data_IF_888838491675
#
_entry.id   IF_888838491675
#
_cell.length_a   1.000
_cell.length_b   1.000
_cell.length_c   1.000
_cell.angle_alpha   90.00
_cell.angle_beta   90.00
_cell.angle_gamma   90.00
#
_symmetry.space_group_name_H-M   'P 1'
#
loop_
_entity.id
_entity.type
_entity.pdbx_description
1 polymer ?
#
# COMPACT_ATOMS: atom_id res chain seq x y z
N UNK A 1 -0.25 -7.28 51.09
CA UNK A 1 -0.55 -7.05 49.22
C UNK A 1 -2.18 -7.28 49.05
N UNK A 2 -2.95 -6.67 48.91
CA UNK A 2 -4.53 -6.89 48.64
C UNK A 2 -4.43 -6.37 47.12
N UNK A 3 -5.07 -6.76 46.30
CA UNK A 3 -5.80 -5.86 44.98
C UNK A 3 -4.55 -6.18 44.27
N UNK A 4 -3.56 -7.14 44.32
CA UNK A 4 -2.76 -7.24 43.14
C UNK A 4 -2.76 -6.55 41.78
N UNK A 5 -2.68 -6.24 40.89
CA UNK A 5 -2.48 -6.33 39.28
C UNK A 5 -1.19 -5.97 38.93
N UNK A 6 -1.32 -6.53 37.86
CA UNK A 6 -0.14 -5.44 36.68
C UNK A 6 -0.82 -4.49 35.80
N UNK A 7 -0.06 -3.58 35.41
CA UNK A 7 -0.81 -2.42 35.00
C UNK A 7 0.02 -1.85 33.56
N UNK A 8 -0.55 -2.17 32.06
CA UNK A 8 0.97 -1.62 31.20
C UNK A 8 0.00 -1.02 30.40
N UNK A 9 0.63 0.48 30.35
CA UNK A 9 0.35 1.26 29.64
C UNK A 9 1.24 1.41 28.07
N UNK A 10 0.34 1.68 26.93
CA UNK A 10 0.57 1.40 25.65
C UNK A 10 0.91 3.12 25.27
N UNK A 11 2.12 3.41 24.59
CA UNK A 11 2.57 4.95 23.93
C UNK A 11 2.65 4.59 22.36
N UNK A 12 2.04 4.91 21.65
CA UNK A 12 1.80 5.13 20.17
C UNK A 12 2.20 6.20 19.70
N UNK A 13 3.15 6.69 18.78
CA UNK A 13 3.44 7.57 17.73
C UNK A 13 2.34 8.00 16.76
N UNK A 14 1.35 8.77 17.33
CA UNK A 14 0.24 8.84 16.48
C UNK A 14 0.23 10.27 15.52
N UNK A 15 1.88 11.07 15.61
CA UNK A 15 2.01 11.61 15.07
C UNK A 15 3.50 12.02 14.11
N UNK A 16 3.51 11.99 13.16
CA UNK A 16 4.53 12.23 11.95
C UNK A 16 5.77 12.86 12.80
N UNK A 17 5.90 13.91 13.66
CA UNK A 17 7.03 14.66 14.42
C UNK A 17 7.25 13.20 15.46
N UNK A 18 8.04 13.27 15.31
CA UNK A 18 8.90 12.02 15.74
C UNK A 18 9.44 11.32 17.30
N UNK A 19 9.36 12.45 18.21
CA UNK A 19 8.94 12.78 19.21
C UNK A 19 8.09 12.65 20.36
N UNK A 20 6.92 12.67 19.98
CA UNK A 20 5.59 12.83 20.69
C UNK A 20 5.02 11.34 20.81
N UNK A 21 4.75 10.68 21.86
CA UNK A 21 4.49 9.60 22.32
C UNK A 21 2.70 10.02 22.83
N UNK A 22 2.03 9.49 22.74
CA UNK A 22 0.53 9.64 23.29
C UNK A 22 0.46 8.11 23.93
N UNK A 23 -0.07 8.22 25.51
CA UNK A 23 -1.14 6.87 26.25
C UNK A 23 -1.92 6.80 25.61
N UNK A 24 -2.15 5.63 24.63
CA UNK A 24 -3.32 5.03 24.12
C UNK A 24 -4.27 3.99 25.12
N UNK A 25 -3.59 3.47 25.63
CA UNK A 25 -4.30 2.61 26.20
C UNK A 25 -3.60 2.22 27.75
N UNK A 26 -4.41 1.39 28.92
CA UNK A 26 -4.11 1.39 30.17
C UNK A 26 -4.43 0.01 30.24
N UNK A 27 -4.16 -0.72 30.52
CA UNK A 27 -4.39 -2.81 30.75
C UNK A 27 -4.24 -2.98 31.88
N UNK A 28 -5.19 -3.58 32.51
CA UNK A 28 -4.86 -4.09 34.30
C UNK A 28 -4.67 -5.77 33.86
N UNK A 29 -4.20 -6.73 34.32
CA UNK A 29 -4.12 -7.85 34.31
C UNK A 29 -3.86 -8.57 36.04
N UNK A 30 -4.38 -9.50 36.24
CA UNK A 30 -4.07 -10.18 37.64
C UNK A 30 -3.38 -11.11 37.63
N UNK A 31 -2.05 -10.82 38.36
CA UNK A 31 -1.17 -12.59 38.15
C UNK A 31 -1.60 -13.83 37.93
N UNK A 32 -0.64 -14.67 37.21
CA UNK A 32 -1.24 -16.46 37.36
C UNK A 32 -0.60 -16.79 38.12
N UNK A 33 -0.72 -18.54 38.03
CA UNK A 33 0.21 -19.27 39.33
C UNK A 33 1.61 -18.77 39.38
N UNK A 34 2.34 -18.20 38.43
CA UNK A 34 3.54 -18.11 38.65
C UNK A 34 4.38 -17.12 38.63
N UNK A 35 3.21 -15.73 39.13
CA UNK A 35 3.47 -14.36 39.18
C UNK A 35 3.63 -13.92 38.22
N UNK A 36 2.94 -14.15 36.82
CA UNK A 36 3.22 -13.68 35.57
C UNK A 36 1.71 -12.70 34.81
N UNK A 37 1.54 -11.63 34.11
CA UNK A 37 1.02 -11.38 33.24
C UNK A 37 1.22 -11.21 31.68
N UNK A 38 0.07 -11.56 30.97
CA UNK A 38 0.07 -11.57 29.83
C UNK A 38 -0.88 -10.35 29.01
N UNK A 39 -0.34 -10.14 27.94
CA UNK A 39 -1.01 -8.31 27.74
C UNK A 39 -0.96 -9.03 26.38
N UNK A 40 -2.64 -8.84 25.62
CA UNK A 40 -2.17 -8.51 24.31
C UNK A 40 -2.64 -7.25 23.71
N UNK A 41 -2.03 -6.98 22.96
CA UNK A 41 -2.09 -4.94 22.34
C UNK A 41 -2.08 -5.50 20.90
N UNK A 42 -1.77 -6.06 20.54
CA UNK A 42 -2.32 -6.52 18.87
C UNK A 42 -3.30 -5.28 18.41
N UNK A 43 -4.79 -5.68 19.04
CA UNK A 43 -5.64 -5.14 18.27
C UNK A 43 -5.64 -3.40 18.89
N UNK A 44 -5.07 -3.02 19.83
CA UNK A 44 -4.82 -1.52 20.13
C UNK A 44 -4.03 -1.19 19.46
N UNK A 45 -2.71 -1.31 18.44
CA UNK A 45 -1.81 -1.31 17.54
C UNK A 45 -2.67 -1.44 16.28
N UNK A 46 -3.60 -2.30 15.98
CA UNK A 46 -3.73 -2.21 14.52
C UNK A 46 -4.01 -1.14 14.31
N UNK A 47 -5.47 -0.55 15.38
CA UNK A 47 -6.06 0.82 15.03
C UNK A 47 -5.28 1.96 14.51
N UNK A 48 -3.71 2.04 15.20
CA UNK A 48 -3.03 3.10 14.35
C UNK A 48 -2.46 2.98 13.24
N UNK A 49 -2.12 1.74 12.40
CA UNK A 49 -1.71 1.02 11.41
C UNK A 49 -2.72 1.19 10.09
N UNK A 50 -2.90 2.25 8.96
CA UNK A 50 -3.54 2.03 7.94
C UNK A 50 -3.01 1.68 6.77
N UNK A 51 -3.83 1.01 5.78
CA UNK A 51 -2.83 1.49 3.94
C UNK A 51 -2.24 2.54 3.77
N UNK A 52 -1.31 3.02 3.30
CA UNK A 52 -0.74 4.16 2.53
C UNK A 52 -1.71 4.16 1.46
N UNK A 53 -2.31 5.05 1.17
CA UNK A 53 -2.99 5.25 -0.46
C UNK A 53 -2.13 7.09 -0.86
N UNK A 54 -1.92 7.53 0.37
CA UNK A 54 -0.77 8.81 -0.39
C UNK A 54 0.95 8.13 0.31
N UNK A 55 1.57 8.68 0.09
CA UNK A 55 3.14 8.79 0.05
C UNK A 55 3.11 10.44 1.29
N UNK A 56 4.07 10.50 2.04
CA UNK A 56 4.23 11.76 3.07
C UNK A 56 4.88 12.39 2.27
N UNK A 57 3.91 13.39 1.18
CA UNK A 57 4.97 14.32 0.44
C UNK A 57 5.09 15.89 0.67
N UNK A 58 4.58 16.27 1.80
CA UNK A 58 5.56 17.45 2.33
C UNK A 58 6.17 18.32 1.57
N UNK A 59 5.76 18.88 0.42
CA UNK A 59 6.70 19.48 -0.28
C UNK A 59 7.22 21.00 0.66
N UNK A 60 7.22 21.60 1.68
CA UNK A 60 8.01 22.21 2.67
C UNK A 60 9.35 21.52 2.89
N UNK A 61 9.12 20.27 2.91
CA UNK A 61 10.11 19.43 3.25
C UNK A 61 10.96 18.44 3.07
N UNK A 62 10.36 18.10 1.27
CA UNK A 62 11.73 17.84 0.46
C UNK A 62 11.75 19.08 -0.76
N UNK A 63 12.85 19.31 -1.18
CA UNK A 63 13.17 20.20 -1.91
C UNK A 63 12.19 20.24 -3.17
N UNK A 64 11.65 20.66 -3.29
CA UNK A 64 10.36 20.64 -4.46
C UNK A 64 10.76 20.64 -5.63
N UNK A 65 11.83 20.40 -6.68
CA UNK A 65 12.42 20.29 -7.22
C UNK A 65 12.27 18.75 -7.87
N UNK A 66 12.40 17.79 -6.88
CA UNK A 66 12.39 16.42 -7.07
C UNK A 66 11.21 15.92 -6.72
N UNK A 67 10.27 16.50 -6.39
CA UNK A 67 8.60 16.30 -6.07
C UNK A 67 7.44 16.66 -6.91
N UNK A 68 8.05 17.66 -7.52
CA UNK A 68 7.25 18.20 -8.69
C UNK A 68 7.21 17.58 -9.99
N UNK A 69 6.73 15.95 -9.53
CA UNK A 69 6.46 15.63 -10.71
C UNK A 69 4.10 15.95 -10.95
N UNK A 70 4.14 15.99 -11.76
CA UNK A 70 2.71 16.80 -12.31
C UNK A 70 1.80 16.28 -11.78
N UNK A 71 1.80 14.91 -10.90
CA UNK A 71 1.30 15.26 -9.72
C UNK A 71 0.99 15.28 -8.10
N UNK A 72 1.86 16.13 -7.87
CA UNK A 72 2.15 16.15 -6.30
C UNK A 72 0.95 17.05 -5.96
N UNK A 73 0.03 16.54 -4.99
CA UNK A 73 -0.71 17.00 -4.08
C UNK A 73 -2.19 17.15 -4.65
N UNK A 74 -2.69 16.94 -5.93
CA UNK A 74 -4.13 17.18 -6.01
C UNK A 74 -4.96 15.84 -6.71
N UNK A 75 -4.01 14.86 -6.70
CA UNK A 75 -4.63 13.19 -7.03
C UNK A 75 -4.35 12.37 -6.21
N UNK A 76 -5.74 11.54 -6.88
CA UNK A 76 -5.89 10.34 -5.50
C UNK A 76 -5.25 9.53 -5.89
N UNK A 77 -4.42 8.72 -4.68
CA UNK A 77 -3.18 7.76 -4.46
C UNK A 77 -1.92 8.04 -5.27
N UNK A 78 -1.26 9.01 -4.95
CA UNK A 78 -0.11 10.00 -5.32
C UNK A 78 0.79 8.63 -4.78
N UNK A 79 0.38 7.63 -4.04
CA UNK A 79 1.55 6.55 -3.44
C UNK A 79 1.73 6.08 -5.05
N UNK A 80 0.93 5.78 -5.72
CA UNK A 80 1.17 4.77 -6.98
C UNK A 80 2.03 5.42 -8.17
N UNK A 81 1.61 7.20 -8.14
CA UNK A 81 2.08 7.78 -8.81
C UNK A 81 3.88 8.88 -8.58
N UNK A 82 4.11 8.28 -7.58
CA UNK A 82 5.45 8.29 -6.63
C UNK A 82 6.53 8.75 -7.72
N UNK A 83 7.01 9.66 -8.17
CA UNK A 83 8.28 9.76 -9.40
C UNK A 83 9.40 9.50 -8.94
N UNK A 84 9.69 9.47 -7.68
CA UNK A 84 11.15 9.71 -6.63
C UNK A 84 11.04 9.03 -5.35
N UNK A 85 10.98 8.94 -4.70
CA UNK A 85 11.03 8.93 -3.45
C UNK A 85 9.84 8.94 -2.44
N UNK A 86 8.78 8.65 -1.78
CA UNK A 86 7.77 8.98 -0.65
C UNK A 86 7.71 8.33 0.71
N UNK A 87 8.38 9.10 1.59
CA UNK A 87 7.54 8.48 3.33
C UNK A 87 6.51 7.83 3.46
N UNK A 88 6.60 6.82 4.31
CA UNK A 88 4.93 6.12 4.85
C UNK A 88 4.67 7.45 5.70
N UNK A 89 2.94 7.19 5.63
CA UNK A 89 2.31 8.51 6.64
C UNK A 89 1.16 7.64 7.38
N UNK A 90 0.91 6.50 7.22
CA UNK A 90 -0.05 5.96 8.00
C UNK A 90 0.59 4.20 8.44
N UNK A 91 1.61 3.45 7.59
CA UNK A 91 1.31 2.12 7.77
C UNK A 91 2.59 2.04 8.55
N UNK A 92 3.27 2.49 8.73
CA UNK A 92 4.29 2.41 10.17
C UNK A 92 4.07 3.01 11.01
N UNK A 93 4.25 2.60 12.46
CA UNK A 93 4.16 3.40 13.49
C UNK A 93 4.62 2.91 14.66
N UNK A 94 5.61 3.97 15.42
CA UNK A 94 6.43 3.06 16.60
C UNK A 94 5.51 3.14 18.04
N UNK A 95 5.91 2.67 18.54
CA UNK A 95 5.59 2.30 20.00
C UNK A 95 6.49 1.68 20.97
N UNK A 96 6.25 2.09 22.50
CA UNK A 96 6.87 1.65 23.07
C UNK A 96 5.44 0.87 24.24
N UNK A 97 5.89 0.15 25.29
CA UNK A 97 4.88 -0.22 26.70
C UNK A 97 5.78 0.40 27.91
N UNK A 98 4.91 0.65 29.16
CA UNK A 98 5.75 1.05 30.40
C UNK A 98 4.57 -0.01 31.11
N UNK A 99 5.26 -1.08 31.94
CA UNK A 99 5.05 -1.61 32.99
C UNK A 99 5.13 -1.41 34.09
N UNK A 100 3.92 -1.20 34.91
CA UNK A 100 3.73 -1.00 36.72
C UNK A 100 2.85 -2.14 37.36
N UNK A 101 2.87 -1.73 38.39
CA UNK A 101 2.46 -2.78 39.65
C UNK A 101 0.84 -1.68 40.16
N UNK A 102 -0.15 -2.29 40.60
CA UNK A 102 -1.23 -1.56 41.46
C UNK A 102 -1.41 -2.68 42.57
N UNK A 103 -1.68 -2.03 43.88
CA UNK A 103 -1.53 -3.10 44.73
C UNK A 103 -2.58 -1.78 45.98
N UNK A 104 -2.93 -2.56 46.85
CA UNK A 104 -3.28 -1.92 48.34
C UNK A 104 -2.78 -2.55 49.46
N UNK A 105 -2.58 -2.13 50.48
CA UNK A 105 -1.36 -1.97 51.75
C UNK A 105 -2.98 -2.73 52.75
N UNK A 106 -4.35 -2.42 52.44
CA UNK A 106 -5.38 -3.12 53.32
C UNK A 106 -6.36 -3.92 52.64
N UNK A 107 -7.15 -4.79 52.87
CA UNK A 107 -8.01 -5.48 51.95
C UNK A 107 -9.38 -4.19 51.32
N UNK A 108 -9.56 -2.63 52.01
CA UNK A 108 -10.31 -2.52 51.94
C UNK A 108 -9.53 -0.91 51.86
N UNK A 109 -8.45 -0.98 51.93
CA UNK A 109 -7.68 0.37 51.33
C UNK A 109 -7.49 0.67 50.04
N UNK A 110 -7.00 2.15 50.01
CA UNK A 110 -6.71 3.03 48.25
C UNK A 110 -5.85 2.23 47.86
N UNK A 111 -5.74 1.90 46.31
CA UNK A 111 -4.87 1.14 45.41
C UNK A 111 -4.00 2.15 44.97
N UNK A 112 -2.78 1.95 45.30
CA UNK A 112 -1.83 3.11 44.68
C UNK A 112 -1.11 2.02 43.81
N UNK A 113 -0.59 2.87 42.87
CA UNK A 113 -0.16 2.83 41.57
C UNK A 113 1.55 2.94 41.96
N UNK A 114 2.28 1.90 42.19
CA UNK A 114 3.98 1.83 42.11
C UNK A 114 4.14 2.52 41.15
N UNK A 115 5.75 4.14 41.80
CA UNK A 115 6.46 4.75 40.84
C UNK A 115 7.78 4.17 40.22
N UNK A 116 7.90 2.86 40.78
CA UNK A 116 8.98 1.98 39.87
C UNK A 116 8.16 1.68 38.51
N UNK A 117 8.73 2.04 37.84
CA UNK A 117 7.86 1.39 36.03
C UNK A 117 9.23 1.16 35.59
N UNK A 118 8.93 -0.20 34.85
CA UNK A 118 9.56 -0.60 33.32
C UNK A 118 9.26 -0.34 32.54
N UNK A 119 9.82 0.40 31.84
CA UNK A 119 9.67 0.56 30.14
C UNK A 119 10.19 -0.03 29.00
N UNK A 120 9.86 -0.50 27.89
CA UNK A 120 10.25 -1.33 26.79
C UNK A 120 10.98 -0.48 26.20
N UNK A 121 12.31 -0.92 25.04
CA UNK A 121 12.48 -0.14 24.05
C UNK A 121 11.52 -0.20 23.06
N UNK A 122 11.44 1.06 22.37
CA UNK A 122 10.73 1.50 21.35
C UNK A 122 10.73 0.48 20.38
N UNK A 123 9.62 -0.08 19.44
CA UNK A 123 10.06 -1.12 19.17
C UNK A 123 8.67 -0.49 17.54
N UNK A 124 8.88 -0.95 16.32
CA UNK A 124 7.78 -0.50 14.95
C UNK A 124 6.55 -1.77 14.75
N UNK A 125 5.62 -0.87 14.30
CA UNK A 125 4.50 -2.08 14.23
C UNK A 125 4.50 -1.65 12.48
N UNK A 126 3.68 -2.32 11.32
CA UNK A 126 3.00 -1.70 10.14
C UNK A 126 1.98 -2.95 9.88
N UNK A 127 1.56 -2.41 8.68
CA UNK A 127 0.15 -2.93 8.41
C UNK A 127 0.21 -4.14 7.43
N UNK A 128 1.24 -5.31 7.90
CA UNK A 128 0.78 -5.98 7.53
C UNK A 128 0.04 -7.57 8.04
N UNK A 129 0.18 -8.62 7.40
CA UNK A 129 -0.73 -9.54 7.79
C UNK A 129 0.10 -10.67 7.66
N UNK A 130 -0.21 -11.27 8.60
CA UNK A 130 0.90 -12.99 8.41
C UNK A 130 -0.47 -14.12 8.94
N UNK A 131 0.02 -15.36 8.47
CA UNK A 131 -0.47 -16.49 8.22
C UNK A 131 -0.11 -17.61 9.48
N UNK A 132 -0.74 -18.05 10.55
CA UNK A 132 -0.70 -19.09 11.77
C UNK A 132 0.42 -20.10 11.51
N UNK A 133 0.03 -20.66 9.64
CA UNK A 133 0.86 -21.48 9.43
C UNK A 133 2.46 -21.14 9.14
N UNK A 134 2.60 -19.68 8.79
CA UNK A 134 4.41 -19.58 8.92
C UNK A 134 4.70 -19.37 9.86
N UNK A 135 4.27 -20.28 11.11
CA UNK A 135 4.98 -20.46 12.50
C UNK A 135 5.80 -19.14 12.84
N UNK A 136 5.07 -18.23 14.07
CA UNK A 136 5.44 -17.15 15.42
C UNK A 136 6.46 -17.05 15.39
N UNK A 137 7.24 -18.45 16.26
CA UNK A 137 8.13 -18.28 16.56
C UNK A 137 9.73 -18.89 15.82
N UNK A 138 9.45 -18.70 14.33
CA UNK A 138 10.57 -18.48 13.66
C UNK A 138 10.77 -17.12 12.93
N UNK A 139 9.95 -16.09 12.86
CA UNK A 139 9.64 -15.23 12.29
C UNK A 139 10.59 -13.99 13.11
N UNK A 140 11.44 -13.30 12.02
CA UNK A 140 12.30 -12.71 12.41
C UNK A 140 11.69 -11.30 11.98
N UNK A 141 10.81 -10.56 12.39
CA UNK A 141 10.98 -9.08 11.35
C UNK A 141 12.38 -8.25 11.02
N UNK A 142 13.21 -9.06 11.51
CA UNK A 142 14.72 -8.13 11.24
C UNK A 142 15.36 -8.77 10.16
N UNK A 143 14.25 -9.83 9.14
CA UNK A 143 15.03 -10.71 8.04
C UNK A 143 14.33 -9.81 6.78
N UNK A 144 13.16 -9.06 7.08
CA UNK A 144 12.64 -7.97 6.16
C UNK A 144 13.49 -6.19 6.36
N UNK A 145 14.30 -6.11 7.15
CA UNK A 145 14.53 -5.05 7.15
C UNK A 145 16.51 -5.21 7.04
N UNK A 146 16.91 -3.82 6.19
CA UNK A 146 18.39 -4.22 5.94
C UNK A 146 19.38 -4.65 7.15
N UNK A 147 19.88 -5.94 6.57
CA UNK A 147 20.52 -6.63 7.79
C UNK A 147 21.79 -6.72 7.10
N UNK A 148 22.51 -5.28 6.91
CA UNK A 148 24.65 -5.31 6.54
C UNK A 148 24.63 -5.20 5.33
N UNK A 149 23.94 -5.73 4.78
CA UNK A 149 23.88 -6.43 3.00
C UNK A 149 22.83 -6.83 2.35
N UNK A 150 21.63 -7.06 3.04
CA UNK A 150 20.57 -7.00 1.72
C UNK A 150 19.04 -5.89 2.74
N UNK A 151 18.58 -5.79 1.75
CA UNK A 151 17.32 -4.88 1.33
C UNK A 151 16.23 -5.74 0.76
N UNK A 152 15.37 -5.76 1.44
CA UNK A 152 14.08 -6.57 0.75
C UNK A 152 12.99 -5.62 0.32
N UNK A 153 12.80 -5.91 -0.99
CA UNK A 153 11.34 -5.24 -1.29
C UNK A 153 9.98 -5.72 -0.89
N UNK A 154 9.29 -5.30 -0.52
CA UNK A 154 7.84 -5.57 0.35
C UNK A 154 6.82 -5.55 -0.66
N UNK A 155 7.43 -6.75 -1.24
CA UNK A 155 6.39 -7.19 -2.57
C UNK A 155 5.95 -8.96 -2.33
N UNK A 156 4.86 -9.36 -2.57
CA UNK A 156 4.59 -10.39 -2.75
C UNK A 156 5.34 -11.54 -3.82
N UNK A 157 5.62 -10.77 -4.86
CA UNK A 157 6.14 -11.27 -5.98
C UNK A 157 7.44 -11.62 -6.00
N UNK A 158 8.07 -12.97 -5.75
CA UNK A 158 9.88 -12.95 -5.41
C UNK A 158 10.48 -11.95 -6.57
N UNK A 159 11.85 -12.05 -6.36
CA UNK A 159 12.75 -11.18 -7.01
C UNK A 159 13.06 -12.36 -8.14
N UNK A 160 12.84 -13.40 -8.48
CA UNK A 160 13.14 -14.61 -9.00
C UNK A 160 12.29 -14.79 -10.11
N UNK A 161 10.77 -13.62 -9.94
CA UNK A 161 10.03 -13.73 -11.02
C UNK A 161 10.46 -12.09 -11.94
N UNK A 162 10.17 -12.46 -13.39
CA UNK A 162 10.20 -11.08 -13.76
C UNK A 162 9.14 -10.60 -13.51
N UNK A 163 8.64 -9.34 -13.27
CA UNK A 163 7.64 -8.53 -13.47
C UNK A 163 6.97 -8.18 -14.69
N UNK A 164 6.02 -8.36 -15.03
CA UNK A 164 5.49 -7.82 -16.20
C UNK A 164 5.19 -6.25 -16.40
N UNK A 165 5.42 -5.27 -17.15
CA UNK A 165 5.13 -3.73 -17.20
C UNK A 165 4.81 -3.00 -18.89
N UNK A 166 4.12 -2.48 -18.88
CA UNK A 166 3.71 -1.82 -19.98
C UNK A 166 4.25 -0.28 -19.97
N UNK A 167 4.93 0.53 -20.98
CA UNK A 167 4.90 2.08 -20.92
C UNK A 167 4.73 2.99 -20.19
N UNK A 168 3.09 2.88 -20.32
CA UNK A 168 2.54 3.97 -19.26
C UNK A 168 1.56 3.29 -17.94
N UNK A 169 2.68 2.13 -17.38
CA UNK A 169 2.52 1.40 -16.46
C UNK A 169 3.04 2.30 -14.48
N UNK A 170 2.26 2.74 -13.90
CA UNK A 170 2.62 2.97 -12.73
C UNK A 170 3.13 2.00 -11.74
N UNK A 171 3.83 1.69 -10.92
CA UNK A 171 4.87 0.87 -10.22
C UNK A 171 5.27 1.21 -8.95
N UNK A 172 4.98 1.23 -7.90
CA UNK A 172 6.21 1.33 -7.10
C UNK A 172 5.98 0.61 -6.23
N UNK A 173 7.41 0.37 -5.23
CA UNK A 173 7.97 -0.70 -4.80
C UNK A 173 8.52 -0.01 -3.34
N UNK A 174 8.26 -1.15 -2.39
CA UNK A 174 8.30 -0.31 -0.65
C UNK A 174 9.25 -1.08 -0.51
N UNK A 175 9.88 -0.30 0.89
CA UNK A 175 11.20 -1.17 1.24
C UNK A 175 11.46 -0.20 2.77
N UNK A 176 12.25 -0.89 3.88
CA UNK A 176 12.78 -0.28 4.75
C UNK A 176 14.06 0.65 4.50
N UNK A 177 14.55 1.75 5.29
CA UNK A 177 15.25 2.45 4.54
C UNK A 177 16.10 2.06 4.82
N UNK A 178 16.39 1.33 6.35
CA UNK A 178 18.01 1.40 6.75
C UNK A 178 17.20 0.05 8.58
N UNK A 179 18.42 -0.47 9.04
CA UNK A 179 18.47 -0.94 10.00
C UNK A 179 18.40 -0.44 11.34
N UNK A 180 17.26 -1.31 12.54
CA UNK A 180 16.84 -0.21 13.36
C UNK A 180 18.05 -0.62 14.35
N UNK A 181 18.10 -0.12 14.99
CA UNK A 181 19.99 -0.39 16.44
C UNK A 181 20.54 -0.48 15.75
N UNK A 182 21.43 -0.22 14.53
CA UNK A 182 22.44 -0.28 14.12
C UNK A 182 23.32 1.18 14.32
N UNK A 183 24.31 1.09 15.01
CA UNK A 183 25.11 2.13 15.51
C UNK A 183 25.84 2.28 14.31
N UNK A 184 26.17 1.81 13.54
CA UNK A 184 26.76 2.62 12.32
C UNK A 184 26.00 3.08 10.79
N UNK A 185 25.53 4.21 11.28
CA UNK A 185 24.29 5.06 10.14
C UNK A 185 24.54 4.85 8.68
N UNK A 186 25.77 4.56 8.45
CA UNK A 186 26.39 4.97 6.99
C UNK A 186 26.32 3.61 6.43
N UNK A 187 26.88 2.34 6.47
CA UNK A 187 26.56 1.82 6.16
C UNK A 187 25.44 0.99 5.56
N UNK A 188 24.24 1.48 6.18
CA UNK A 188 23.18 0.78 6.62
C UNK A 188 22.10 0.83 5.92
N UNK A 189 21.96 1.67 5.21
CA UNK A 189 20.51 3.01 4.66
C UNK A 189 20.63 2.59 3.00
N UNK A 190 19.56 2.39 2.40
CA UNK A 190 20.10 2.36 0.87
C UNK A 190 19.74 3.76 0.50
N UNK A 191 21.15 4.04 -0.34
CA UNK A 191 21.28 5.27 -0.46
C UNK A 191 20.95 5.76 -1.83
N UNK A 192 20.97 4.71 -2.99
CA UNK A 192 20.47 4.85 -4.17
C UNK A 192 19.42 3.65 -4.54
N UNK A 193 18.48 3.82 -5.70
CA UNK A 193 17.71 2.47 -6.23
C UNK A 193 18.23 3.09 -8.08
N UNK A 194 18.85 1.74 -8.44
CA UNK A 194 20.07 1.52 -9.26
C UNK A 194 18.85 1.06 -10.38
N UNK A 195 18.78 1.51 -11.89
CA UNK A 195 17.86 0.50 -12.86
C UNK A 195 18.76 0.93 -14.01
N UNK A 196 18.91 -0.43 -14.67
CA UNK A 196 19.59 -1.07 -15.36
C UNK A 196 18.99 -1.40 -16.13
N UNK A 197 19.03 -1.30 -18.08
CA UNK A 197 18.26 -1.27 -19.10
C UNK A 197 18.41 -2.35 -19.73
N UNK A 198 18.26 -2.96 -20.49
CA UNK A 198 18.98 -4.17 -21.50
C UNK A 198 17.98 -4.69 -22.83
N UNK A 199 18.51 -4.80 -23.69
CA UNK A 199 18.37 -4.67 -24.76
C UNK A 199 18.00 -6.63 -25.54
N UNK A 200 17.34 -6.41 -26.60
CA UNK A 200 16.87 -8.09 -27.32
C UNK A 200 18.10 -8.97 -26.42
N UNK A 201 19.13 -8.68 -27.05
CA UNK A 201 20.09 -9.26 -26.89
C UNK A 201 21.02 -9.77 -25.29
N UNK A 202 20.12 -9.06 -24.07
CA UNK A 202 20.51 -8.83 -23.32
C UNK A 202 21.85 -7.92 -22.38
N UNK A 203 22.02 -7.61 -23.95
CA UNK A 203 23.26 -6.40 -23.37
C UNK A 203 22.79 -5.00 -22.34
N UNK A 204 23.68 -4.85 -21.57
CA UNK A 204 23.15 -3.28 -20.94
C UNK A 204 23.00 -1.59 -21.49
N UNK A 205 22.19 -0.95 -22.13
CA UNK A 205 22.23 -0.14 -22.43
C UNK A 205 21.96 1.15 -22.12
N UNK A 206 21.62 1.16 -20.94
CA UNK A 206 21.65 2.38 -20.53
C UNK A 206 21.57 2.41 -18.65
N UNK A 207 22.01 2.85 -17.45
CA UNK A 207 21.84 3.30 -16.53
C UNK A 207 21.44 4.04 -16.00
N UNK A 208 20.63 3.63 -14.83
CA UNK A 208 20.05 5.37 -14.02
C UNK A 208 19.76 4.87 -12.62
N UNK A 209 20.29 6.26 -11.96
CA UNK A 209 20.00 6.24 -10.36
C UNK A 209 19.38 6.89 -9.85
N UNK A 210 18.68 6.71 -9.03
CA UNK A 210 17.86 7.92 -8.00
C UNK A 210 18.55 7.95 -7.20
N UNK A 211 18.80 8.41 -6.33
CA UNK A 211 19.30 8.82 -5.01
C UNK A 211 18.43 9.19 -4.13
N UNK A 212 18.15 8.43 -2.82
CA UNK A 212 17.67 8.31 -2.03
C UNK A 212 17.92 9.75 -0.70
N UNK A 213 17.03 10.32 -1.30
CA UNK A 213 16.68 12.29 -0.59
C UNK A 213 16.49 12.39 0.71
N UNK A 214 15.39 11.43 1.00
CA UNK A 214 14.99 11.22 2.22
C UNK A 214 15.87 10.96 3.59
N UNK A 215 16.99 9.58 3.27
CA UNK A 215 17.34 8.96 3.89
C UNK A 215 18.98 9.54 4.20
N UNK A 216 19.61 10.49 3.10
CA UNK A 216 20.42 10.92 3.08
C UNK A 216 20.79 12.38 3.92
N UNK A 217 20.03 13.03 4.70
CA UNK A 217 20.16 14.21 5.17
C UNK A 217 20.21 15.25 4.01
N UNK A 218 18.97 14.76 3.03
CA UNK A 218 18.15 15.92 2.35
C UNK A 218 17.54 16.41 3.28
N UNK A 219 17.61 17.59 4.15
CA UNK A 219 16.88 18.56 5.02
C UNK A 219 15.53 18.30 4.66
N UNK A 220 15.42 17.41 5.94
CA UNK A 220 13.93 18.38 6.16
C UNK A 220 14.21 19.43 6.98
N UNK A 221 13.55 19.98 6.51
CA UNK A 221 14.03 21.83 6.70
C UNK A 221 13.90 21.75 8.16
N UNK A 222 15.32 21.99 9.03
CA UNK A 222 15.28 21.78 10.76
C UNK A 222 15.63 20.92 11.20
N UNK A 223 15.86 19.88 10.81
CA UNK A 223 16.64 18.92 11.78
C UNK A 223 17.16 17.78 11.00
N UNK A 224 18.53 18.48 11.68
CA UNK A 224 19.93 17.19 11.88
C UNK A 224 19.52 16.22 12.32
N UNK A 225 19.69 15.02 11.11
CA UNK A 225 19.39 13.94 11.09
C UNK A 225 20.87 13.21 11.95
N UNK A 226 19.82 13.04 13.21
CA UNK A 226 20.73 12.38 14.30
C UNK A 226 21.10 10.95 14.54
N UNK A 227 21.89 10.44 13.71
CA UNK A 227 22.46 9.14 13.32
C UNK A 227 22.37 8.53 14.63
N UNK A 228 23.17 8.65 16.01
CA UNK A 228 23.68 8.43 17.52
C UNK A 228 22.16 7.96 17.60
N UNK A 229 20.80 8.82 18.12
CA UNK A 229 19.94 8.34 18.27
C UNK A 229 18.53 7.95 17.71
N UNK A 230 18.64 6.26 17.32
CA UNK A 230 17.25 5.76 16.34
C UNK A 230 16.00 6.45 16.73
N UNK A 231 15.82 6.66 18.01
CA UNK A 231 14.24 6.96 18.53
C UNK A 231 13.93 8.34 17.81
N UNK A 232 15.09 9.20 17.47
CA UNK A 232 14.63 10.87 17.06
C UNK A 232 14.18 10.41 15.19
N UNK A 233 14.94 9.89 14.36
CA UNK A 233 15.03 9.90 13.11
C UNK A 233 13.90 9.20 12.55
N UNK A 234 13.23 9.79 12.50
CA UNK A 234 11.67 8.71 11.64
C UNK A 234 12.27 8.04 10.56
N UNK A 235 12.80 8.95 9.31
CA UNK A 235 13.43 9.09 8.17
C UNK A 235 14.64 7.76 7.99
N UNK A 236 15.55 7.88 8.80
CA UNK A 236 16.25 7.04 8.84
C UNK A 236 15.34 5.51 8.91
N UNK A 237 14.85 5.34 9.56
CA UNK A 237 14.23 3.97 10.06
C UNK A 237 12.79 3.79 9.63
N UNK A 238 11.93 4.26 8.24
CA UNK A 238 10.85 4.74 8.26
C UNK A 238 10.86 3.49 6.78
N UNK A 239 9.84 3.75 6.49
CA UNK A 239 9.01 2.81 5.20
C UNK A 239 9.13 3.47 4.18
N UNK A 240 9.95 3.29 2.87
CA UNK A 240 9.87 4.29 1.42
C UNK A 240 9.06 3.59 0.57
N UNK A 241 8.54 4.42 -0.28
CA UNK A 241 8.09 4.24 -1.41
C UNK A 241 9.31 5.04 -2.27
N UNK A 242 9.24 3.91 -3.45
CA UNK A 242 9.89 4.76 -4.51
C UNK A 242 9.05 3.77 -5.87
N UNK A 243 8.89 5.04 -6.69
CA UNK A 243 8.49 4.71 -8.70
C UNK A 243 9.50 4.40 -8.84
N UNK A 244 9.17 2.68 -9.85
CA UNK A 244 9.70 2.01 -10.50
C UNK A 244 9.02 1.56 -11.97
N UNK A 245 7.89 2.07 -11.78
CA UNK A 245 7.06 1.69 -13.00
C UNK A 245 7.75 2.81 -14.27
N UNK A 246 7.65 2.39 -15.81
CA UNK A 246 8.06 3.49 -16.89
C UNK A 246 7.59 4.51 -16.61
N UNK A 247 6.10 4.65 -16.45
CA UNK A 247 5.15 6.33 -16.20
C UNK A 247 6.25 7.13 -15.06
N UNK A 248 6.25 6.27 -14.27
CA UNK A 248 7.11 6.74 -12.73
C UNK A 248 8.44 7.45 -13.16
N UNK A 249 8.94 6.69 -13.84
CA UNK A 249 10.70 7.06 -14.74
C UNK A 249 10.64 8.00 -15.86
N UNK A 250 9.63 7.73 -16.88
CA UNK A 250 9.63 9.06 -17.85
C UNK A 250 8.86 10.57 -16.94
N UNK A 251 8.02 10.75 -15.97
CA UNK A 251 7.63 11.64 -15.24
C UNK A 251 8.66 12.14 -14.62
N UNK A 252 9.91 11.19 -13.78
CA UNK A 252 11.28 11.50 -13.39
C UNK A 252 11.88 12.47 -14.29
N UNK A 253 11.72 12.13 -15.74
CA UNK A 253 12.59 12.46 -16.90
C UNK A 253 13.44 11.79 -17.22
N UNK A 254 13.05 10.22 -16.81
CA UNK A 254 13.96 8.92 -17.26
C UNK A 254 13.56 8.66 -18.11
N UNK A 255 13.93 8.76 -19.42
CA UNK A 255 13.43 8.04 -20.74
C UNK A 255 14.16 6.56 -21.33
N UNK A 256 13.36 5.09 -20.90
CA UNK A 256 14.12 4.13 -21.60
C UNK A 256 14.24 4.61 -22.90
N UNK A 257 15.32 3.90 -23.39
CA UNK A 257 15.82 3.66 -24.85
C UNK A 257 14.36 2.40 -25.15
N UNK A 258 14.15 3.40 -26.78
CA UNK A 258 13.54 2.43 -27.32
C UNK A 258 14.06 0.55 -27.32
N UNK A 259 15.08 0.48 -27.67
CA UNK A 259 15.46 -0.67 -27.67
C UNK A 259 15.92 -1.94 -26.26
N UNK A 260 14.87 -1.06 -25.28
CA UNK A 260 15.15 -1.86 -24.04
C UNK A 260 13.82 -3.24 -23.80
N UNK A 261 14.28 -3.87 -23.58
CA UNK A 261 13.37 -4.99 -23.74
C UNK A 261 12.98 -5.54 -21.94
N UNK A 262 13.81 -5.07 -21.62
CA UNK A 262 13.42 -5.19 -19.36
C UNK A 262 14.73 -4.59 -19.07
N UNK A 263 14.30 -4.28 -17.76
CA UNK A 263 15.61 -3.47 -16.87
C UNK A 263 15.31 -4.12 -15.72
N UNK A 264 15.86 -3.72 -14.55
CA UNK A 264 16.60 -4.79 -13.66
C UNK A 264 16.42 -3.27 -12.43
N UNK A 265 16.14 -3.32 -11.37
CA UNK A 265 15.79 -2.52 -10.30
C UNK A 265 16.77 -3.35 -8.95
N UNK A 266 17.85 -2.73 -8.85
CA UNK A 266 18.68 -2.90 -7.53
C UNK A 266 18.79 -1.70 -5.95
N UNK A 267 18.62 -1.87 -5.24
CA UNK A 267 19.48 -1.17 -4.32
C UNK A 267 20.89 -0.88 -4.08
N UNK A 268 21.25 0.28 -3.76
CA UNK A 268 23.07 0.19 -3.80
C UNK A 268 23.26 1.18 -1.90
N UNK A 269 24.27 0.73 -1.49
CA UNK A 269 24.46 1.14 -0.63
C UNK A 269 25.52 2.81 -0.61
N UNK A 270 25.78 3.41 0.02
CA UNK A 270 26.29 4.94 -0.01
C UNK A 270 27.84 4.68 -0.61
N UNK A 271 28.48 3.17 -1.09
CA UNK A 271 29.29 2.88 -1.03
C UNK A 271 29.39 2.46 -2.94
N UNK A 272 28.30 2.49 -2.97
CA UNK A 272 27.29 1.64 -4.36
C UNK A 272 27.46 0.28 -4.55
N UNK A 273 27.41 -0.38 -3.72
CA UNK A 273 27.45 -1.81 -3.26
C UNK A 273 25.90 -2.18 -3.31
N UNK A 274 25.90 -3.11 -3.89
CA UNK A 274 24.32 -3.85 -4.14
C UNK A 274 23.48 -4.42 -2.69
N UNK A 275 22.79 -4.25 -2.51
CA UNK A 275 22.43 -4.32 -0.87
C UNK A 275 20.58 -4.63 -0.71
N UNK A 276 20.00 -5.56 -2.08
CA UNK A 276 18.83 -5.86 -2.60
C UNK A 276 19.26 -7.11 -3.61
N UNK A 277 18.27 -8.00 -3.37
CA UNK A 277 17.97 -8.59 -4.88
C UNK A 277 17.31 -7.86 -5.93
N UNK A 278 17.80 -8.98 -7.42
CA UNK A 278 17.56 -8.17 -8.39
C UNK A 278 15.93 -8.30 -8.86
N UNK A 279 15.22 -7.04 -9.30
CA UNK A 279 13.53 -7.12 -9.19
C UNK A 279 13.90 -7.18 -11.27
N UNK A 280 13.70 -8.18 -12.00
CA UNK A 280 13.37 -7.91 -13.86
C UNK A 280 12.26 -7.21 -13.60
N UNK A 281 12.31 -5.98 -14.60
CA UNK A 281 10.58 -5.88 -15.30
C UNK A 281 10.94 -6.59 -16.28
N UNK A 282 9.96 -6.91 -17.49
CA UNK A 282 9.72 -7.24 -18.89
C UNK A 282 9.20 -6.40 -19.15
N UNK A 283 9.25 -5.47 -20.15
CA UNK A 283 8.80 -4.56 -20.99
C UNK A 283 8.29 -4.93 -21.33
N UNK A 284 6.42 -5.14 -21.92
CA UNK A 284 5.90 -5.90 -23.04
C UNK A 284 5.60 -4.46 -23.93
N UNK A 285 4.99 -5.09 -25.06
CA UNK A 285 4.37 -4.54 -26.24
C UNK A 285 3.11 -4.55 -25.35
N UNK A 286 1.67 -3.66 -26.10
CA UNK A 286 0.39 -3.72 -26.04
C UNK A 286 0.15 -5.13 -27.02
N UNK A 287 -0.43 -5.75 -26.68
CA UNK A 287 -0.81 -7.07 -27.44
C UNK A 287 -1.21 -6.75 -29.07
N UNK A 288 -0.93 -7.54 -30.04
CA UNK A 288 -0.72 -7.12 -31.22
C UNK A 288 -2.28 -7.70 -31.27
N UNK A 289 -3.01 -8.09 -30.86
CA UNK A 289 -4.64 -8.88 -30.95
C UNK A 289 -5.51 -7.24 -30.86
N UNK A 290 -5.02 -6.60 -30.27
CA UNK A 290 -5.82 -5.14 -29.39
C UNK A 290 -6.89 -5.82 -28.37
N UNK A 291 -6.01 -6.66 -27.97
CA UNK A 291 -7.10 -6.83 -25.87
C UNK A 291 -6.51 -5.09 -25.35
N UNK A 292 -7.28 -4.91 -24.92
CA UNK A 292 -7.62 -4.42 -23.60
C UNK A 292 -6.53 -4.80 -22.23
N UNK A 293 -5.68 -4.13 -21.62
CA UNK A 293 -5.02 -4.44 -20.31
C UNK A 293 -5.60 -3.53 -19.39
N UNK A 294 -5.95 -4.81 -18.33
CA UNK A 294 -6.20 -4.19 -17.28
C UNK A 294 -5.30 -4.40 -15.80
N UNK A 295 -4.77 -3.12 -15.55
CA UNK A 295 -4.13 -3.29 -14.74
C UNK A 295 -4.72 -2.96 -13.28
N UNK A 296 -4.34 -3.87 -12.01
CA UNK A 296 -4.57 -3.97 -10.86
C UNK A 296 -3.45 -3.39 -10.01
N UNK A 297 -3.79 -2.63 -8.83
CA UNK A 297 -2.84 -2.49 -7.59
C UNK A 297 -3.29 -2.92 -6.58
N UNK A 298 -2.74 -3.65 -5.94
CA UNK A 298 -3.69 -4.38 -4.80
C UNK A 298 -2.46 -4.35 -3.23
N UNK A 299 -3.31 -4.40 -2.42
CA UNK A 299 -2.62 -4.38 -1.16
C UNK A 299 -2.38 -5.72 -1.08
N UNK A 300 -0.80 -5.50 -0.81
CA UNK A 300 -0.46 -7.36 -0.12
C UNK A 300 -0.19 -7.55 1.24
N UNK A 301 0.15 -8.94 1.82
CA UNK A 301 0.18 -8.97 2.69
C UNK A 301 1.16 -8.36 3.95
N UNK A 302 2.60 -7.96 3.27
CA UNK A 302 3.30 -7.09 3.76
C UNK A 302 2.93 -6.26 3.57
N UNK A 303 1.48 -5.30 3.68
CA UNK A 303 0.70 -3.82 3.64
C UNK A 303 1.54 -2.75 2.75
N UNK A 304 1.99 -2.73 1.77
CA UNK A 304 2.22 -2.55 0.28
C UNK A 304 1.62 -2.83 -0.57
N UNK A 305 1.99 -2.07 -1.29
CA UNK A 305 1.26 -1.91 -2.67
C UNK A 305 1.90 -3.41 -3.81
N UNK A 306 1.64 -4.24 -4.59
CA UNK A 306 1.49 -5.26 -5.74
C UNK A 306 0.78 -4.52 -6.92
N UNK A 307 1.31 -4.93 -8.10
CA UNK A 307 0.49 -4.55 -9.38
C UNK A 307 0.44 -5.68 -10.57
N UNK A 308 -0.79 -6.32 -10.91
CA UNK A 308 -0.82 -7.20 -12.43
C UNK A 308 -1.21 -6.62 -13.28
N UNK A 309 -0.93 -6.90 -14.35
CA UNK A 309 -1.26 -7.03 -15.79
C UNK A 309 -2.61 -7.97 -16.23
N UNK A 310 -3.54 -8.29 -16.31
CA UNK A 310 -4.32 -8.88 -17.50
C UNK A 310 -4.58 -8.02 -18.57
N UNK A 311 -3.67 -8.97 -19.85
CA UNK A 311 -3.33 -9.00 -20.96
C UNK A 311 -4.29 -9.60 -21.75
N UNK A 312 -5.26 -9.98 -21.46
CA UNK A 312 -6.12 -11.32 -22.49
C UNK A 312 -7.34 -10.70 -22.51
N UNK A 313 -8.51 -11.32 -23.36
CA UNK A 313 -9.32 -10.92 -23.82
C UNK A 313 -10.34 -10.24 -22.22
N UNK A 314 -10.86 -9.05 -22.06
CA UNK A 314 -11.70 -8.37 -20.73
C UNK A 314 -13.32 -8.69 -21.66
N UNK A 315 -13.67 -8.17 -20.65
CA UNK A 315 -15.12 -8.36 -20.99
C UNK A 315 -16.19 -7.21 -20.26
N UNK A 316 -16.65 -6.35 -20.41
CA UNK A 316 -17.00 -5.54 -19.67
C UNK A 316 -18.81 -4.93 -19.35
N UNK A 317 -18.88 -5.23 -18.91
CA UNK A 317 -20.68 -5.49 -18.50
C UNK A 317 -20.76 -4.76 -17.76
N UNK A 318 -22.35 -3.35 -18.38
CA UNK A 318 -22.58 -2.47 -17.84
C UNK A 318 -24.50 -2.98 -17.01
N UNK A 319 -24.37 -2.85 -15.88
CA UNK A 319 -25.89 -2.98 -15.33
C UNK A 319 -26.56 -1.98 -15.29
N UNK A 320 -27.50 -1.86 -15.19
CA UNK A 320 -28.65 -0.47 -15.32
C UNK A 320 -30.16 -0.59 -14.70
N UNK A 321 -29.79 0.18 -13.82
CA UNK A 321 -31.34 0.14 -12.92
C UNK A 321 -31.49 1.19 -12.68
N UNK A 322 -33.20 0.89 -13.16
CA UNK A 322 -33.81 2.21 -13.55
C UNK A 322 -34.96 2.53 -12.18
N UNK A 323 -35.13 3.83 -11.50
CA UNK A 323 -36.27 3.76 -10.86
C UNK A 323 -37.72 4.66 -11.73
N UNK A 324 -38.64 4.42 -11.65
CA UNK A 324 -39.31 5.00 -12.69
C UNK A 324 -40.87 4.84 -11.76
N UNK A 325 -41.90 6.20 -12.39
CA UNK A 325 -42.77 6.75 -11.77
C UNK A 325 -43.91 7.32 -12.65
N UNK A 326 -44.94 7.00 -12.80
CA UNK A 326 -46.06 7.35 -13.39
C UNK A 326 -46.77 8.85 -13.35
N UNK A 327 -46.04 9.74 -14.34
CA UNK A 327 -46.41 11.16 -14.44
C UNK A 327 -47.48 11.13 -15.12
N UNK A 328 -48.38 12.12 -14.81
CA UNK A 328 -49.26 12.43 -15.03
C UNK A 328 -49.99 13.47 -16.73
N UNK A 329 -50.60 13.00 -17.18
CA UNK A 329 -51.21 13.05 -18.61
C UNK A 329 -51.75 14.52 -18.49
N UNK A 330 -50.16 15.97 -18.47
CA UNK A 330 -51.36 16.91 -18.80
C UNK A 330 -51.28 17.72 -17.59
N UNK A 331 -51.44 18.87 -17.66
CA UNK A 331 -51.03 20.46 -16.71
C UNK A 331 -52.62 20.94 -16.35
N UNK A 332 -52.83 21.06 -15.36
CA UNK A 332 -54.52 21.89 -15.37
C UNK A 332 -54.23 23.23 -15.04
N UNK A 333 -54.32 24.54 -15.42
CA UNK A 333 -54.24 26.00 -15.69
C UNK A 333 -55.38 26.13 -15.46
N UNK A 334 -55.23 27.26 -14.39
CA UNK A 334 -56.29 28.04 -13.69
C UNK A 334 -57.60 28.12 -14.65
N UNK A 335 -57.41 27.55 -15.77
CA UNK A 335 -59.20 28.01 -16.75
C UNK A 335 -59.21 26.96 -17.70
N UNK A 336 -58.08 26.24 -17.68
CA UNK A 336 -58.07 24.88 -19.11
C UNK A 336 -57.33 23.71 -18.86
N UNK A 337 -57.51 22.61 -18.60
CA UNK A 337 -56.47 21.17 -18.60
C UNK A 337 -55.87 21.30 -20.06
N UNK A 338 -54.34 21.53 -20.04
CA UNK A 338 -53.91 20.90 -21.40
C UNK A 338 -52.93 20.05 -21.72
N UNK A 339 -53.18 18.77 -22.47
CA UNK A 339 -52.63 17.50 -22.47
C UNK A 339 -51.38 17.86 -24.09
N UNK A 340 -50.70 17.61 -23.17
CA UNK A 340 -49.15 17.12 -24.48
C UNK A 340 -48.63 16.29 -24.40
N UNK A 341 -48.28 15.59 -26.01
CA UNK A 341 -47.84 14.61 -26.72
C UNK A 341 -46.50 13.89 -25.84
N UNK A 342 -46.15 14.85 -25.44
CA UNK A 342 -44.55 14.58 -24.34
C UNK A 342 -45.17 14.86 -23.24
N UNK A 343 -45.93 14.70 -22.35
CA UNK A 343 -46.43 14.62 -21.02
C UNK A 343 -46.97 13.28 -21.04
N UNK A 344 -46.75 12.70 -19.37
CA UNK A 344 -47.61 11.66 -18.56
C UNK A 344 -46.46 10.24 -19.17
N UNK A 345 -47.00 9.14 -18.60
CA UNK A 345 -46.15 7.94 -18.65
C UNK A 345 -45.70 7.66 -17.77
N UNK A 346 -44.50 6.59 -18.35
CA UNK A 346 -43.80 5.86 -16.80
C UNK A 346 -42.62 6.55 -17.19
N UNK A 347 -41.70 7.46 -16.46
CA UNK A 347 -40.83 8.29 -16.66
C UNK A 347 -39.87 7.65 -15.82
N UNK A 348 -38.40 7.92 -16.17
CA UNK A 348 -37.35 7.41 -15.12
C UNK A 348 -37.11 8.36 -14.54
N UNK A 349 -37.27 8.61 -12.92
CA UNK A 349 -36.56 9.70 -12.48
C UNK A 349 -34.92 9.15 -11.73
N UNK A 350 -34.74 8.32 -11.84
CA UNK A 350 -32.98 7.80 -10.95
C UNK A 350 -33.08 6.99 -12.57
N UNK A 351 -31.37 7.00 -12.94
CA UNK A 351 -30.83 5.68 -13.40
C UNK A 351 -29.85 5.70 -13.13
N UNK A 352 -29.38 4.40 -12.67
CA UNK A 352 -27.83 3.54 -12.04
C UNK A 352 -27.20 3.00 -12.61
N UNK A 353 -25.96 3.37 -13.03
CA UNK A 353 -24.96 2.06 -13.74
C UNK A 353 -24.00 1.47 -12.99
N UNK A 354 -23.97 0.66 -12.97
CA UNK A 354 -22.59 -0.10 -12.54
C UNK A 354 -22.19 -1.09 -13.40
N UNK A 355 -20.54 -0.63 -13.34
CA UNK A 355 -19.44 -1.59 -14.78
C UNK A 355 -18.82 -2.74 -13.87
N UNK A 356 -18.96 -3.68 -14.39
CA UNK A 356 -18.60 -4.74 -13.84
C UNK A 356 -17.50 -5.42 -15.31
N UNK A 357 -16.39 -5.63 -14.84
CA UNK A 357 -15.43 -5.99 -16.14
C UNK A 357 -14.44 -7.69 -15.30
N UNK A 358 -14.86 -8.60 -17.07
CA UNK A 358 -14.26 -9.96 -16.33
C UNK A 358 -13.30 -9.53 -17.42
N UNK A 359 -11.78 -9.90 -16.12
CA UNK A 359 -10.59 -9.95 -16.70
C UNK A 359 -9.53 -11.35 -16.84
N UNK A 360 -8.79 -11.45 -17.76
CA UNK A 360 -8.19 -12.54 -17.62
C UNK A 360 -6.64 -12.85 -18.13
N UNK A 361 -5.67 -13.12 -16.94
CA UNK A 361 -4.33 -13.44 -16.88
C UNK A 361 -3.73 -14.28 -18.63
N UNK A 362 -2.97 -14.05 -19.19
CA UNK A 362 -1.80 -14.84 -19.81
C UNK A 362 -1.76 -16.44 -18.87
N UNK A 363 -1.00 -17.29 -19.84
CA UNK A 363 -0.61 -18.42 -19.10
C UNK A 363 0.46 -17.76 -17.61
N UNK A 364 0.07 -18.21 -16.61
CA UNK A 364 0.95 -18.13 -15.50
C UNK A 364 2.35 -19.12 -14.92
N UNK A 365 2.97 -18.91 -14.31
CA UNK A 365 3.69 -19.69 -13.33
C UNK A 365 2.77 -20.40 -12.17
N UNK A 366 3.22 -20.90 -11.66
CA UNK A 366 2.90 -21.65 -10.08
C UNK A 366 2.77 -20.39 -8.97
N UNK A 367 4.12 -20.15 -8.99
CA UNK A 367 4.31 -18.84 -8.38
C UNK A 367 4.23 -17.79 -8.07
N UNK A 368 3.62 -17.01 -9.44
CA UNK A 368 2.62 -16.01 -10.42
C UNK A 368 1.06 -15.98 -9.39
N UNK A 369 1.09 -17.43 -10.27
CA UNK A 369 -0.44 -18.07 -9.11
C UNK A 369 -1.09 -17.95 -7.90
N UNK A 370 0.38 -17.87 -6.64
CA UNK A 370 0.26 -18.04 -5.74
C UNK A 370 0.36 -16.37 -5.11
N UNK A 371 1.37 -16.09 -6.07
CA UNK A 371 0.85 -13.76 -5.36
C UNK A 371 -0.23 -13.68 -5.98
N UNK A 372 -0.85 -14.04 -7.15
CA UNK A 372 -2.36 -13.69 -7.19
C UNK A 372 -3.29 -13.87 -6.14
N UNK A 373 -3.14 -15.07 -5.36
CA UNK A 373 -3.80 -15.23 -4.17
C UNK A 373 -4.43 -14.23 -3.39
N UNK A 374 -3.14 -13.55 -3.09
CA UNK A 374 -2.97 -12.31 -2.19
C UNK A 374 -4.33 -11.16 -2.98
N UNK A 375 -4.60 -10.93 -4.28
CA UNK A 375 -4.76 -9.92 -4.68
C UNK A 375 -6.65 -10.51 -4.77
N UNK A 376 -6.92 -11.74 -4.51
CA UNK A 376 -7.96 -12.33 -4.59
C UNK A 376 -8.68 -12.22 -3.18
N UNK A 377 -7.40 -11.83 -2.50
CA UNK A 377 -8.06 -11.95 -0.62
C UNK A 377 -7.52 -10.43 -0.03
N UNK A 378 -7.06 -9.40 -0.90
CA UNK A 378 -6.98 -8.13 -0.88
C UNK A 378 -7.82 -7.10 -0.62
N UNK A 379 -7.98 -6.76 0.50
CA UNK A 379 -9.06 -5.70 1.31
C UNK A 379 -9.09 -4.16 0.23
N UNK A 380 -8.07 -3.66 -0.46
CA UNK A 380 -8.12 -2.31 -1.10
C UNK A 380 -7.50 -3.15 -2.42
N UNK A 381 -8.25 -2.78 -3.75
CA UNK A 381 -7.40 -3.03 -4.83
C UNK A 381 -8.10 -1.75 -5.71
N UNK A 382 -7.46 -1.14 -6.60
CA UNK A 382 -7.63 -0.38 -7.24
C UNK A 382 -7.14 -0.59 -9.14
N UNK A 383 -7.76 -0.12 -9.89
CA UNK A 383 -7.37 -0.30 -11.26
C UNK A 383 -7.17 1.16 -11.78
N UNK A 384 -5.71 1.25 -12.94
CA UNK A 384 -5.19 2.32 -13.26
C UNK A 384 -6.22 2.06 -14.68
N UNK A 385 -6.56 3.46 -15.18
CA UNK A 385 -7.50 4.03 -16.38
C UNK A 385 -5.65 4.36 -17.44
N UNK A 386 -6.60 4.49 -18.49
CA UNK A 386 -5.38 4.70 -19.68
C UNK A 386 -4.94 6.29 -19.16
N UNK A 387 -5.64 7.12 -18.63
CA UNK A 387 -4.92 8.09 -18.30
C UNK A 387 -4.05 8.55 -17.19
N UNK A 388 -3.70 7.12 -16.58
CA UNK A 388 -3.04 7.58 -15.35
C UNK A 388 -3.75 7.41 -14.18
N UNK A 389 -5.51 7.83 -13.87
CA UNK A 389 -5.79 7.28 -12.72
C UNK A 389 -6.16 6.19 -12.21
N UNK A 390 -6.35 6.08 -10.87
CA UNK A 390 -6.44 5.16 -10.19
C UNK A 390 -7.85 4.99 -9.28
N UNK A 391 -9.09 3.96 -9.75
CA UNK A 391 -10.03 4.15 -9.32
C UNK A 391 -10.27 2.88 -8.37
N UNK A 392 -10.66 3.37 -7.39
CA UNK A 392 -11.03 1.92 -6.71
C UNK A 392 -11.88 0.90 -7.39
N UNK A 393 -11.97 -0.12 -7.26
CA UNK A 393 -12.57 -1.63 -7.20
C UNK A 393 -12.59 -2.40 -6.57
N UNK A 394 -13.91 -3.06 -6.57
CA UNK A 394 -14.51 -4.81 -5.72
C UNK A 394 -14.39 -5.60 -6.71
N UNK A 395 -13.29 -6.58 -6.04
CA UNK A 395 -12.90 -7.62 -6.61
C UNK A 395 -14.33 -8.94 -6.07
N UNK A 396 -15.14 -9.23 -7.06
CA UNK A 396 -16.31 -9.52 -7.23
C UNK A 396 -16.68 -11.61 -6.72
N UNK A 397 -14.86 -12.14 -6.71
CA UNK A 397 -14.91 -13.56 -6.90
C UNK A 397 -14.91 -13.61 -5.20
N UNK A 398 -15.72 -14.76 -5.13
CA UNK A 398 -16.33 -15.85 -4.00
C UNK A 398 -15.51 -16.82 -3.69
N UNK A 399 -14.85 -17.90 -4.43
CA UNK A 399 -14.10 -18.97 -4.40
C UNK A 399 -12.70 -18.81 -5.30
N UNK A 400 -11.69 -18.88 -4.69
CA UNK A 400 -10.23 -18.87 -5.67
C UNK A 400 -9.90 -20.30 -5.29
N UNK A 401 -9.73 -21.04 -6.66
CA UNK A 401 -9.36 -22.29 -6.50
C UNK A 401 -7.96 -22.41 -7.00
N UNK A 402 -6.94 -22.31 -6.10
CA UNK A 402 -5.80 -22.68 -6.49
C UNK A 402 -5.42 -24.27 -7.53
N UNK A 403 -5.08 -23.86 -8.69
CA UNK A 403 -4.49 -24.56 -9.15
C UNK A 403 -2.87 -25.17 -9.60
N UNK A 404 -2.79 -26.17 -9.51
CA UNK A 404 -1.02 -26.47 -9.39
C UNK A 404 -0.89 -27.25 -10.73
N UNK A 405 0.27 -27.06 -11.23
CA UNK A 405 0.72 -27.47 -12.61
C UNK A 405 1.07 -29.32 -12.67
N UNK A 406 -0.39 -29.85 -12.94
CA UNK A 406 0.01 -31.21 -13.30
C UNK A 406 0.07 -31.56 -14.63
N UNK A 407 1.12 -32.11 -15.52
CA UNK A 407 1.02 -32.49 -16.31
C UNK A 407 0.89 -31.49 -17.40
N UNK A 408 1.98 -30.69 -17.31
CA UNK A 408 1.99 -29.64 -18.36
C UNK A 408 0.66 -28.91 -19.01
N UNK A 409 -0.12 -28.68 -18.02
CA UNK A 409 -1.28 -27.82 -18.01
C UNK A 409 -0.79 -26.21 -17.51
N UNK A 410 -1.36 -25.40 -18.14
CA UNK A 410 -1.14 -24.39 -18.33
C UNK A 410 -1.98 -23.60 -17.19
N UNK A 411 -1.64 -22.60 -16.24
CA UNK A 411 -2.29 -22.17 -15.25
C UNK A 411 -3.10 -20.27 -15.92
N UNK A 412 -4.34 -20.06 -15.60
CA UNK A 412 -4.98 -19.04 -16.41
C UNK A 412 -6.28 -18.56 -14.79
N UNK A 413 -5.86 -17.40 -15.32
CA UNK A 413 -7.16 -17.32 -13.99
C UNK A 413 -7.99 -16.04 -14.74
N UNK A 414 -9.15 -15.98 -14.60
CA UNK A 414 -10.29 -14.85 -14.95
C UNK A 414 -10.84 -14.63 -13.34
N UNK A 415 -10.60 -13.22 -13.54
CA UNK A 415 -11.27 -12.23 -12.63
C UNK A 415 -12.64 -11.04 -12.38
N UNK A 416 -13.45 -11.55 -11.76
CA UNK A 416 -14.53 -10.40 -11.64
C UNK A 416 -14.29 -9.37 -10.91
N UNK A 417 -14.12 -7.96 -11.37
CA UNK A 417 -13.55 -6.58 -10.94
C UNK A 417 -15.35 -5.77 -11.23
N UNK A 418 -15.32 -5.08 -9.60
CA UNK A 418 -16.39 -4.21 -10.41
C UNK A 418 -16.35 -2.76 -9.84
N UNK A 419 -16.32 -1.69 -10.69
CA UNK A 419 -16.20 -0.38 -9.90
C UNK A 419 -16.90 -0.20 -8.55
N UNK A 420 -16.60 0.36 -7.93
CA UNK A 420 -16.81 0.87 -6.94
C UNK A 420 -17.85 1.91 -6.52
N UNK A 421 -17.48 2.92 -7.20
CA UNK A 421 -18.43 3.67 -7.50
C UNK A 421 -19.20 3.93 -8.86
N UNK A 422 -20.68 4.04 -8.94
CA UNK A 422 -21.78 4.05 -9.71
C UNK A 422 -20.72 4.64 -10.93
N UNK A 423 -20.83 4.51 -11.97
CA UNK A 423 -20.27 4.84 -13.24
C UNK A 423 -21.08 5.81 -14.03
N UNK A 424 -22.77 5.83 -13.51
CA UNK A 424 -23.62 7.33 -13.94
C UNK A 424 -24.81 7.44 -13.21
N UNK A 425 -24.84 8.19 -12.59
CA UNK A 425 -26.13 8.63 -11.68
C UNK A 425 -26.53 10.09 -12.06
N UNK A 426 -27.96 10.05 -13.20
CA UNK A 426 -28.79 10.80 -13.64
C UNK A 426 -30.24 11.07 -12.89
N UNK A 427 -30.68 12.30 -12.28
CA UNK A 427 -31.81 12.27 -11.71
C UNK A 427 -32.57 13.48 -12.26
N UNK A 428 -33.67 13.54 -12.66
CA UNK A 428 -34.69 14.69 -12.97
C UNK A 428 -35.28 14.62 -11.92
N UNK A 429 -34.96 16.02 -11.54
CA UNK A 429 -36.17 16.66 -10.36
C UNK A 429 -37.05 17.62 -11.23
N UNK A 430 -38.63 17.32 -11.12
CA UNK A 430 -39.19 17.94 -11.57
C UNK A 430 -39.81 19.28 -10.56
N UNK A 431 -39.19 20.40 -10.66
CA UNK A 431 -39.49 21.67 -9.69
C UNK A 431 -41.34 21.62 -10.18
N UNK A 432 -42.11 21.17 -9.30
CA UNK A 432 -43.55 21.75 -9.74
C UNK A 432 -44.03 23.19 -9.16
#
# INVERSE_FOLDING_TARGET
>A
VFNHKFVLKVFVNTNVSLSTYTEQATLKAVQNDVGKAHFNISNILQDFCETDVDGYADVSQFNSSSFDGVHAHTEQHNIHVVDDFALNKNNLKKYYVVATEEFSTTATGEIIEQTNVATSDRKMIWNATRQLEDGFETFNADTLLLSGSDCFFLSGLPSTVNRKIQLNDYHTLAFFSGKFGSTNAQESFVDKINFEFFNASGSSIQTVQKTNNVTNGGNIAGTTLDYTNPHLTFTAYGLLYVGVGLKNLNNAGVIPSTASTKYEVKALDSTGAVVSDTYTFEIQDADCKGFETIRLAYLNRLGTWDYYNFVKKSTRTTEINRANFKQKYGSYNTDNYSQGAYLGGNTSYRVNAIETIEANTDFITEVEATTLEELFTSPLVYMQLDNGVFVKVMVNEKNYVKQTIVNDKLIQYVIDIQKSNETRIQNIWYVY
#
